data_IF_077820263179
#
_entry.id   IF_077820263179
#
_cell.length_a   1.000
_cell.length_b   1.000
_cell.length_c   1.000
_cell.angle_alpha   90.00
_cell.angle_beta   90.00
_cell.angle_gamma   90.00
#
_symmetry.space_group_name_H-M   'P 1'
#
loop_
_entity.id
_entity.type
_entity.pdbx_description
1 polymer ?
#
# COMPACT_ATOMS: atom_id res chain seq x y z
N UNK A 1 -4.30 -10.44 -26.34
CA UNK A 1 -3.43 -10.27 -25.19
C UNK A 1 -1.97 -10.71 -24.93
N UNK A 2 -0.87 -10.22 -24.66
CA UNK A 2 0.65 -10.53 -24.32
C UNK A 2 0.60 -12.45 -23.06
N UNK A 3 1.40 -12.83 -23.68
CA UNK A 3 1.39 -14.36 -23.03
C UNK A 3 1.78 -14.12 -21.79
N UNK A 4 2.51 -13.06 -21.36
CA UNK A 4 3.04 -12.11 -20.16
C UNK A 4 1.86 -11.89 -18.91
N UNK A 5 0.83 -10.78 -19.87
CA UNK A 5 -0.39 -10.26 -19.30
C UNK A 5 -0.93 -11.50 -18.84
N UNK A 6 -1.64 -12.58 -19.80
CA UNK A 6 -2.00 -13.52 -19.24
C UNK A 6 -1.89 -14.40 -18.07
N UNK A 7 -0.39 -14.16 -18.24
CA UNK A 7 0.27 -15.96 -16.95
C UNK A 7 -0.26 -14.65 -15.43
N UNK A 8 0.58 -13.37 -15.63
CA UNK A 8 0.52 -12.10 -14.71
C UNK A 8 -0.66 -12.08 -13.92
N UNK A 9 -1.78 -12.43 -14.84
CA UNK A 9 -3.57 -12.55 -14.79
C UNK A 9 -3.80 -13.71 -13.74
N UNK A 10 -3.49 -14.79 -14.53
CA UNK A 10 -4.03 -16.56 -14.08
C UNK A 10 -3.22 -16.38 -12.23
N UNK A 11 -2.06 -15.81 -12.15
CA UNK A 11 -1.23 -15.57 -11.00
C UNK A 11 -1.99 -14.35 -9.85
N UNK A 12 -2.72 -13.50 -10.30
CA UNK A 12 -3.26 -13.00 -9.53
C UNK A 12 -4.78 -13.39 -9.00
N UNK A 13 -5.58 -14.08 -10.42
CA UNK A 13 -6.49 -14.62 -9.80
C UNK A 13 -6.06 -15.86 -8.91
N UNK A 14 -5.67 -16.93 -9.05
CA UNK A 14 -4.94 -17.94 -8.43
C UNK A 14 -4.63 -17.77 -7.18
N UNK A 15 -3.99 -16.73 -6.81
CA UNK A 15 -3.33 -16.51 -5.72
C UNK A 15 -4.29 -15.56 -4.81
N UNK A 16 -4.75 -14.74 -5.28
CA UNK A 16 -6.03 -14.46 -4.93
C UNK A 16 -7.17 -15.07 -4.47
N UNK A 17 -8.10 -15.90 -5.04
CA UNK A 17 -8.52 -16.76 -5.00
C UNK A 17 -8.02 -17.68 -3.83
N UNK A 18 -7.20 -18.01 -4.19
CA UNK A 18 -6.34 -18.62 -3.18
C UNK A 18 -6.84 -18.55 -1.30
N UNK A 19 -6.22 -17.29 -1.38
CA UNK A 19 -6.18 -16.43 0.00
C UNK A 19 -7.63 -16.56 0.47
N UNK A 20 -8.42 -16.02 -0.51
CA UNK A 20 -9.99 -15.27 -0.30
C UNK A 20 -10.83 -16.82 0.43
N UNK A 21 -10.46 -17.57 -0.83
CA UNK A 21 -11.23 -19.24 0.04
C UNK A 21 -10.26 -20.00 1.71
N UNK A 22 -9.26 -19.79 1.16
CA UNK A 22 -8.65 -19.98 3.08
C UNK A 22 -8.83 -19.03 4.12
N UNK A 23 -9.30 -17.97 3.96
CA UNK A 23 -10.02 -16.37 5.32
C UNK A 23 -11.21 -16.88 4.95
N UNK A 24 -12.22 -17.38 3.93
CA UNK A 24 -13.57 -17.22 3.88
C UNK A 24 -14.07 -15.98 3.14
N UNK A 25 -14.68 -16.15 1.78
CA UNK A 25 -15.37 -15.03 0.98
C UNK A 25 -15.87 -14.16 2.19
N UNK A 26 -16.94 -14.97 2.52
CA UNK A 26 -17.43 -13.77 3.89
C UNK A 26 -16.79 -13.24 4.48
N UNK A 27 -16.03 -13.76 5.35
CA UNK A 27 -14.65 -12.76 6.04
C UNK A 27 -13.95 -11.49 5.18
N UNK A 28 -13.79 -11.98 4.22
CA UNK A 28 -13.28 -10.66 3.05
C UNK A 28 -14.13 -9.97 2.92
N UNK A 29 -15.56 -10.64 2.50
CA UNK A 29 -16.50 -9.32 2.07
C UNK A 29 -17.12 -8.32 3.20
N UNK A 30 -16.92 -8.83 4.52
CA UNK A 30 -17.24 -8.13 5.83
C UNK A 30 -15.91 -7.10 6.13
N UNK A 31 -15.52 -7.50 5.26
CA UNK A 31 -13.94 -6.56 5.56
C UNK A 31 -13.72 -5.32 4.63
N UNK A 32 -14.55 -5.48 3.54
CA UNK A 32 -14.15 -4.05 2.70
C UNK A 32 -15.78 -3.41 3.12
N UNK A 33 -16.73 -4.54 3.28
CA UNK A 33 -17.71 -3.62 4.07
C UNK A 33 -17.89 -2.62 4.77
N UNK A 34 -16.64 -2.73 6.04
CA UNK A 34 -16.12 -2.06 7.04
C UNK A 34 -16.21 -0.50 6.17
N UNK A 35 -15.56 -0.36 4.88
CA UNK A 35 -15.26 1.08 4.54
C UNK A 35 -16.98 1.65 4.14
N UNK A 36 -17.80 0.87 4.56
CA UNK A 36 -19.30 1.72 4.01
C UNK A 36 -19.74 1.75 5.40
N UNK A 37 -19.38 1.53 6.59
CA UNK A 37 -20.02 1.30 7.92
C UNK A 37 -19.93 3.29 8.79
N UNK A 38 -20.90 3.72 9.30
CA UNK A 38 -20.89 5.03 10.30
C UNK A 38 -19.98 4.17 11.54
N UNK A 39 -18.51 5.29 11.26
CA UNK A 39 -17.37 5.16 12.24
C UNK A 39 -16.16 4.24 12.10
N UNK A 40 -16.61 4.10 10.69
CA UNK A 40 -14.79 3.24 10.47
C UNK A 40 -14.12 4.80 10.11
N UNK A 41 -14.31 5.72 9.53
CA UNK A 41 -12.93 6.41 9.08
C UNK A 41 -13.11 7.65 9.80
N UNK A 42 -12.33 6.91 10.89
CA UNK A 42 -11.57 7.92 12.00
C UNK A 42 -10.46 8.28 11.33
N UNK A 43 -9.36 9.19 12.13
CA UNK A 43 -8.00 9.91 11.85
C UNK A 43 -7.07 8.55 11.42
N UNK A 44 -7.24 7.50 12.08
CA UNK A 44 -6.16 6.33 12.24
C UNK A 44 -6.42 5.66 10.52
N UNK A 45 -7.15 5.66 9.91
CA UNK A 45 -8.08 4.68 9.01
C UNK A 45 -7.90 5.35 7.67
N UNK A 46 -8.09 6.73 7.88
CA UNK A 46 -8.03 7.73 6.94
C UNK A 46 -6.42 7.58 6.12
N UNK A 47 -5.74 7.87 7.69
CA UNK A 47 -4.54 8.01 7.23
C UNK A 47 -3.48 7.15 6.38
N UNK A 48 -4.16 5.68 7.19
CA UNK A 48 -4.15 4.50 6.29
C UNK A 48 -4.36 4.82 5.01
N UNK A 49 -5.73 4.73 4.57
CA UNK A 49 -6.04 5.12 3.06
C UNK A 49 -5.24 5.65 2.55
N UNK A 50 -4.85 7.25 2.90
CA UNK A 50 -3.97 7.84 2.10
C UNK A 50 -2.75 7.51 1.98
N UNK A 51 -1.73 6.85 3.08
CA UNK A 51 -0.85 6.48 2.71
C UNK A 51 -0.75 5.50 1.33
N UNK A 52 -1.62 4.73 1.94
CA UNK A 52 -2.06 3.22 0.50
C UNK A 52 -1.87 3.63 -0.71
N UNK A 53 -2.97 5.20 -0.85
CA UNK A 53 -2.84 5.41 -2.29
C UNK A 53 -1.72 6.52 -2.64
N UNK A 54 -0.93 7.05 -1.94
CA UNK A 54 0.46 7.33 -1.87
C UNK A 54 1.43 6.36 -2.59
N UNK A 55 1.40 5.32 -2.05
CA UNK A 55 2.92 4.58 -2.13
C UNK A 55 2.20 3.53 -3.73
N UNK A 56 0.75 3.70 -4.07
CA UNK A 56 0.30 3.14 -5.01
C UNK A 56 0.79 3.98 -6.38
N UNK A 57 0.78 5.21 -6.25
CA UNK A 57 0.84 6.39 -7.26
C UNK A 57 2.51 6.66 -7.16
N UNK A 58 3.31 6.12 -6.08
CA UNK A 58 4.86 5.87 -6.41
C UNK A 58 5.34 4.75 -7.16
N UNK A 59 4.41 3.46 -6.97
CA UNK A 59 4.69 2.07 -7.46
C UNK A 59 4.01 1.98 -8.89
N UNK A 60 3.05 2.40 -9.48
CA UNK A 60 2.03 2.04 -10.59
C UNK A 60 3.08 2.77 -11.64
N UNK A 61 3.39 3.82 -11.66
CA UNK A 61 3.96 4.57 -13.06
C UNK A 61 5.50 4.23 -13.14
N UNK A 62 6.60 4.01 -12.07
CA UNK A 62 7.34 2.98 -12.02
C UNK A 62 7.16 1.65 -12.80
N UNK A 63 6.46 0.83 -12.45
CA UNK A 63 5.97 -0.46 -13.04
C UNK A 63 5.34 -0.27 -14.62
N UNK A 64 4.21 0.59 -15.08
CA UNK A 64 3.79 0.47 -16.08
C UNK A 64 4.58 1.13 -17.19
N UNK A 65 5.39 2.69 -17.21
CA UNK A 65 5.96 3.15 -17.50
C UNK A 65 7.36 3.25 -17.73
N UNK A 66 8.20 2.16 -16.45
CA UNK A 66 9.42 2.26 -16.54
C UNK A 66 9.48 3.71 -15.97
N UNK A 67 9.09 4.50 -15.11
CA UNK A 67 9.91 5.85 -15.30
C UNK A 67 9.07 6.22 -13.45
N UNK A 68 9.75 6.87 -12.65
CA UNK A 68 9.46 6.97 -11.49
C UNK A 68 9.29 8.73 -10.98
N UNK A 69 8.36 8.46 -10.97
CA UNK A 69 7.72 10.05 -10.14
C UNK A 69 8.57 10.47 -9.11
N UNK A 70 9.72 10.80 -9.12
CA UNK A 70 10.36 10.49 -7.34
C UNK A 70 10.03 11.92 -6.28
N UNK A 71 9.26 12.85 -7.17
CA UNK A 71 8.32 14.03 -6.14
C UNK A 71 7.41 13.04 -5.29
N UNK A 72 6.71 12.33 -5.92
CA UNK A 72 5.63 11.43 -4.90
C UNK A 72 6.49 10.82 -3.90
N UNK A 73 8.02 10.64 -3.60
CA UNK A 73 8.76 10.11 -2.27
C UNK A 73 9.08 10.73 -1.23
N UNK A 74 8.28 12.35 -1.64
CA UNK A 74 7.57 12.95 -0.17
C UNK A 74 6.44 13.03 0.28
N UNK A 75 5.76 12.67 -0.15
CA UNK A 75 4.47 12.33 0.18
C UNK A 75 4.65 10.88 0.84
N UNK A 76 5.19 10.01 0.33
CA UNK A 76 4.98 8.39 0.37
C UNK A 76 6.22 8.53 1.93
N UNK A 77 7.44 9.32 1.78
CA UNK A 77 7.86 9.70 3.08
C UNK A 77 6.80 10.08 4.35
N UNK A 78 6.58 11.53 4.42
CA UNK A 78 5.32 11.84 5.04
C UNK A 78 4.32 10.86 5.75
N UNK A 79 3.95 9.94 4.33
CA UNK A 79 2.80 9.11 5.07
C UNK A 79 2.86 8.02 5.64
N UNK A 80 4.36 7.67 5.35
CA UNK A 80 4.80 6.65 5.88
C UNK A 80 5.43 6.51 7.27
N UNK A 81 6.23 8.10 8.09
CA UNK A 81 6.17 8.68 9.21
C UNK A 81 4.51 8.27 9.93
N UNK A 82 3.44 9.76 9.23
CA UNK A 82 2.07 9.24 9.64
C UNK A 82 1.94 7.95 10.28
N UNK A 83 2.16 6.62 9.32
CA UNK A 83 1.76 5.30 8.99
C UNK A 83 2.45 4.35 10.35
N UNK A 84 3.66 4.86 10.42
CA UNK A 84 4.34 4.35 12.07
C UNK A 84 3.66 4.77 13.26
N UNK A 85 3.25 5.98 13.30
CA UNK A 85 2.06 6.33 14.48
C UNK A 85 1.04 5.67 14.71
N UNK A 86 0.33 5.54 13.47
CA UNK A 86 -0.61 4.56 13.53
C UNK A 86 -0.82 3.30 13.52
N UNK A 87 0.71 2.75 13.26
CA UNK A 87 0.61 1.22 13.48
C UNK A 87 0.78 1.23 15.05
N UNK A 88 1.65 1.89 15.65
CA UNK A 88 1.97 1.55 17.06
C UNK A 88 1.05 1.54 17.85
N UNK A 89 -0.37 2.36 17.32
CA UNK A 89 -1.74 2.61 18.11
C UNK A 89 -2.25 1.49 18.17
N UNK A 90 -2.27 0.54 16.36
CA UNK A 90 -2.96 -0.59 16.47
C UNK A 90 -1.93 -2.36 16.85
N UNK A 91 -0.57 -1.51 17.71
CA UNK A 91 0.40 -2.41 18.21
C UNK A 91 0.62 -3.68 17.34
N UNK A 92 0.71 -3.20 16.22
CA UNK A 92 1.71 -3.93 14.35
C UNK A 92 3.01 -3.47 14.48
N UNK A 93 3.68 -4.02 14.93
CA UNK A 93 5.27 -3.68 14.93
C UNK A 93 6.03 -4.31 13.80
N UNK A 94 4.95 -5.14 12.48
CA UNK A 94 5.86 -5.45 11.22
C UNK A 94 5.02 -4.45 10.65
N UNK A 95 4.35 -4.06 10.96
CA UNK A 95 4.03 -3.17 9.74
C UNK A 95 4.55 -1.42 10.74
N UNK A 96 4.86 -1.23 11.17
CA UNK A 96 5.76 0.14 12.01
C UNK A 96 7.50 -0.77 11.06
N UNK A 97 7.65 -1.27 10.87
CA UNK A 97 9.22 -2.17 10.65
C UNK A 97 9.36 -1.38 9.03
N UNK A 98 8.37 -1.90 8.62
CA UNK A 98 7.85 -1.68 6.93
C UNK A 98 7.89 -0.33 6.58
N UNK A 99 7.32 0.33 7.31
CA UNK A 99 7.38 2.03 7.19
C UNK A 99 8.26 2.81 7.06
N UNK A 100 9.34 2.26 8.28
CA UNK A 100 10.63 2.52 8.76
C UNK A 100 11.48 2.34 7.31
N UNK A 101 11.04 0.96 6.90
CA UNK A 101 11.91 1.03 5.64
C UNK A 101 11.73 1.81 4.34
N UNK A 102 10.65 2.02 4.28
CA UNK A 102 9.61 3.01 3.35
C UNK A 102 10.79 4.50 3.35
N UNK A 103 10.54 4.84 4.62
CA UNK A 103 11.18 6.11 4.85
C UNK A 103 12.75 6.57 4.15
N UNK A 104 13.62 5.02 4.32
CA UNK A 104 14.85 5.04 4.12
C UNK A 104 14.91 5.05 2.62
N UNK A 105 13.86 4.32 2.19
CA UNK A 105 13.30 4.38 0.20
C UNK A 105 13.18 5.31 -0.26
N UNK A 106 12.33 6.20 0.32
CA UNK A 106 12.07 7.27 -0.22
C UNK A 106 13.13 8.61 0.04
N UNK A 107 13.67 8.51 1.18
CA UNK A 107 14.71 8.99 1.62
C UNK A 107 16.22 8.78 0.23
N UNK A 108 16.36 7.76 0.45
CA UNK A 108 17.79 7.92 -0.74
C UNK A 108 16.77 8.28 -2.49
N UNK A 109 15.80 8.19 -2.53
CA UNK A 109 15.11 8.60 -4.17
C UNK A 109 15.27 10.18 -3.97
N UNK A 110 14.65 10.49 -2.88
CA UNK A 110 14.84 12.07 -2.93
C UNK A 110 16.14 12.54 -3.16
N UNK A 111 17.13 12.16 -2.54
CA UNK A 111 18.44 12.49 -2.14
C UNK A 111 19.23 12.55 -3.50
N UNK A 112 19.04 11.23 -4.05
CA UNK A 112 19.49 10.97 -5.43
C UNK A 112 19.26 12.05 -6.54
N UNK A 113 18.06 12.73 -6.31
CA UNK A 113 17.44 13.51 -7.95
C UNK A 113 17.86 15.00 -7.06
N UNK A 114 18.11 15.19 -6.41
CA UNK A 114 18.42 16.48 -5.79
C UNK A 114 20.05 16.87 -5.73
N UNK A 115 20.47 15.54 -4.95
CA UNK A 115 22.41 15.83 -5.26
C UNK A 115 22.68 15.20 -6.63
#
# INVERSE_FOLDING_TARGET
>A
MSVQVLVAFLLFLGMTFAVYYRVGFANIFNSYRMWFQPGYWVNYNVVEAVAWIAKAAVILPGLIWQQEIWQLHLITLATSALLIWVSERKLLPTMVAFNTLWIGLSSVVIVRNIV
#
